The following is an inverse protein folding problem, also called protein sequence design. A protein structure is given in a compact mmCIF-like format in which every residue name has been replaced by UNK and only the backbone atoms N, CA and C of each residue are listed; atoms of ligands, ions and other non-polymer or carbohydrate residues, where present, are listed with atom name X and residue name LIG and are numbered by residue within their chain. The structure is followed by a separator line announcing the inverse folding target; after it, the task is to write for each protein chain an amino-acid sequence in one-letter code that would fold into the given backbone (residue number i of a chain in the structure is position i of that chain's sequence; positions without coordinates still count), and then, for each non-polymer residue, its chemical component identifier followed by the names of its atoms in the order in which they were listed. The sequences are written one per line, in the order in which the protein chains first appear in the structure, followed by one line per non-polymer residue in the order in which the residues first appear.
data_IF_070387900296
#
_entry.id   IF_070387900296
#
_cell.length_a   1.000
_cell.length_b   1.000
_cell.length_c   1.000
_cell.angle_alpha   90.00
_cell.angle_beta   90.00
_cell.angle_gamma   90.00
#
_symmetry.space_group_name_H-M   'P 1'
#
loop_
_entity.id
_entity.type
_entity.pdbx_description
1 polymer ?
#
# COMPACT_ATOMS: atom_id res chain seq x y z
N UNK A 1 2.69 -15.40 16.41
CA UNK A 1 1.31 -16.36 15.71
C UNK A 1 1.31 -16.01 14.89
N UNK A 2 0.39 -16.26 13.53
CA UNK A 2 -0.13 -15.71 12.72
C UNK A 2 -1.64 -15.28 13.33
N UNK A 3 -1.88 -14.51 12.72
CA UNK A 3 -3.18 -13.90 13.17
C UNK A 3 -4.30 -14.49 12.91
N UNK A 4 -4.87 -15.19 14.04
CA UNK A 4 -6.30 -16.16 13.61
C UNK A 4 -7.81 -15.69 12.89
N UNK A 5 -7.54 -14.02 12.63
CA UNK A 5 -8.79 -13.50 11.93
C UNK A 5 -8.40 -13.47 10.40
N UNK A 6 -6.80 -14.06 9.91
CA UNK A 6 -6.42 -14.04 8.78
C UNK A 6 -6.80 -14.95 7.78
N UNK A 7 -6.87 -16.50 9.11
CA UNK A 7 -7.54 -17.82 8.73
C UNK A 7 -8.34 -17.92 8.54
N UNK A 8 -9.81 -17.22 8.31
CA UNK A 8 -11.48 -17.59 8.01
C UNK A 8 -11.13 -17.76 6.57
N UNK A 9 -10.43 -17.47 5.63
CA UNK A 9 -10.79 -17.74 3.94
C UNK A 9 -9.96 -18.57 4.02
N UNK A 10 -8.82 -18.99 4.66
CA UNK A 10 -8.00 -20.90 4.04
C UNK A 10 -9.25 -21.65 4.90
N UNK A 11 -9.61 -21.77 6.41
CA UNK A 11 -10.99 -22.41 6.73
C UNK A 11 -11.67 -22.35 5.62
N UNK A 12 -12.68 -21.58 5.39
CA UNK A 12 -13.20 -21.50 4.33
C UNK A 12 -13.08 -22.45 3.22
N UNK A 13 -12.19 -22.56 2.66
CA UNK A 13 -11.60 -23.08 1.38
C UNK A 13 -11.22 -24.30 1.89
N UNK A 14 -11.18 -24.98 3.11
CA UNK A 14 -10.70 -26.41 3.32
C UNK A 14 -9.11 -26.39 2.99
N UNK A 15 -8.44 -25.41 3.46
CA UNK A 15 -6.76 -25.13 3.03
C UNK A 15 -6.25 -25.58 3.74
N UNK A 16 -6.75 -25.38 5.36
CA UNK A 16 -5.89 -25.52 6.92
C UNK A 16 -5.97 -27.20 7.00
N UNK A 17 -4.77 -27.48 7.49
CA UNK A 17 -4.29 -29.03 8.48
C UNK A 17 -4.96 -29.13 9.48
N UNK A 18 -5.46 -30.52 9.55
CA UNK A 18 -6.59 -30.52 11.32
C UNK A 18 -6.17 -29.85 12.52
N UNK A 19 -5.00 -29.20 12.77
CA UNK A 19 -4.43 -28.88 13.60
C UNK A 19 -4.74 -27.54 13.99
N UNK A 20 -4.44 -26.73 12.55
CA UNK A 20 -4.94 -25.44 12.24
C UNK A 20 -6.64 -25.07 12.56
N UNK A 21 -7.19 -26.12 11.77
CA UNK A 21 -9.01 -26.39 11.83
C UNK A 21 -9.27 -26.12 12.80
N UNK A 22 -8.45 -27.16 13.96
CA UNK A 22 -9.28 -27.06 15.00
C UNK A 22 -8.91 -25.87 16.31
N UNK A 23 -7.90 -25.41 15.99
CA UNK A 23 -7.39 -24.05 16.42
C UNK A 23 -8.14 -23.11 16.25
N UNK A 24 -8.58 -22.80 14.94
CA UNK A 24 -9.94 -21.85 14.18
C UNK A 24 -11.15 -21.98 14.68
N UNK A 25 -11.35 -23.10 15.08
CA UNK A 25 -13.27 -23.51 15.76
C UNK A 25 -12.89 -23.05 16.90
N UNK A 26 -11.72 -23.59 17.74
CA UNK A 26 -11.80 -22.77 18.89
C UNK A 26 -12.05 -21.03 19.42
N UNK A 27 -11.20 -20.66 18.54
CA UNK A 27 -11.35 -19.42 18.27
C UNK A 27 -12.99 -19.03 17.79
N UNK A 28 -13.48 -19.62 16.90
CA UNK A 28 -14.60 -19.58 16.56
C UNK A 28 -15.91 -19.25 17.66
N UNK A 29 -15.58 -20.06 18.17
CA UNK A 29 -16.72 -20.28 19.65
C UNK A 29 -16.93 -18.95 20.30
N UNK A 30 -15.75 -18.36 20.18
CA UNK A 30 -15.50 -16.43 20.73
C UNK A 30 -15.55 -15.23 20.28
N UNK A 31 -15.91 -15.56 18.98
CA UNK A 31 -15.51 -14.75 17.95
C UNK A 31 -17.28 -14.44 17.13
N UNK A 32 -17.45 -13.37 17.35
CA UNK A 32 -18.77 -13.22 16.55
C UNK A 32 -18.30 -12.48 14.84
N UNK A 33 -16.96 -11.67 14.87
CA UNK A 33 -16.59 -11.21 13.01
C UNK A 33 -16.63 -12.13 13.22
N UNK A 34 -15.43 -13.27 13.22
CA UNK A 34 -15.30 -14.58 12.84
C UNK A 34 -16.37 -15.33 11.89
N UNK A 35 -17.23 -15.74 13.34
CA UNK A 35 -18.99 -15.98 12.62
C UNK A 35 -19.77 -15.08 11.54
N UNK A 36 -19.49 -14.02 11.40
CA UNK A 36 -20.27 -13.23 10.67
C UNK A 36 -19.65 -13.43 9.51
N UNK A 37 -18.03 -13.21 9.10
CA UNK A 37 -17.08 -13.43 8.05
C UNK A 37 -17.44 -14.80 7.11
N UNK A 38 -17.30 -15.60 8.15
CA UNK A 38 -17.88 -16.89 7.55
C UNK A 38 -19.19 -17.57 6.94
N UNK A 39 -20.06 -16.52 7.80
CA UNK A 39 -21.62 -16.60 7.16
C UNK A 39 -21.40 -15.81 5.62
N UNK A 40 -21.01 -14.76 5.59
CA UNK A 40 -21.01 -13.83 4.43
C UNK A 40 -20.21 -14.54 3.18
N UNK A 41 -19.12 -15.48 3.47
CA UNK A 41 -18.54 -16.23 2.61
C UNK A 41 -19.67 -17.74 2.24
N UNK A 42 -20.43 -18.11 3.25
CA UNK A 42 -20.63 -19.28 3.09
C UNK A 42 -22.57 -18.76 1.96
N UNK A 43 -22.79 -17.35 2.13
CA UNK A 43 -23.57 -16.78 1.46
C UNK A 43 -23.32 -16.16 0.12
N UNK A 44 -22.13 -16.21 -0.42
CA UNK A 44 -21.68 -16.65 -1.59
C UNK A 44 -21.52 -17.98 -2.42
N UNK A 45 -21.69 -19.25 -1.99
CA UNK A 45 -21.60 -20.29 -2.48
C UNK A 45 -22.68 -20.89 -3.62
N UNK A 46 -24.08 -20.47 -2.76
CA UNK A 46 -25.16 -20.90 -3.67
C UNK A 46 -25.63 -20.07 -5.07
N UNK A 47 -24.82 -18.96 -5.15
CA UNK A 47 -24.53 -17.69 -5.76
C UNK A 47 -23.90 -18.32 -7.12
N UNK A 48 -22.48 -18.83 -6.51
CA UNK A 48 -21.72 -19.66 -7.45
C UNK A 48 -21.71 -20.89 -7.81
N UNK A 49 -23.03 -21.47 -7.00
CA UNK A 49 -23.32 -23.07 -7.73
C UNK A 49 -24.69 -22.82 -8.75
N UNK A 50 -25.39 -21.57 -8.60
CA UNK A 50 -26.04 -21.18 -9.86
C UNK A 50 -25.75 -21.02 -10.83
N UNK A 51 -24.14 -20.32 -10.65
CA UNK A 51 -23.74 -20.10 -11.75
C UNK A 51 -23.14 -21.10 -12.71
N UNK A 52 -22.77 -22.27 -12.21
CA UNK A 52 -22.35 -23.38 -12.45
C UNK A 52 -23.46 -24.11 -13.25
N UNK A 53 -24.74 -24.22 -12.64
CA UNK A 53 -25.85 -24.63 -13.54
C UNK A 53 -26.67 -23.67 -14.37
N UNK A 54 -26.08 -22.90 -15.15
CA UNK A 54 -26.14 -22.08 -15.84
C UNK A 54 -26.01 -22.97 -17.61
N UNK A 55 -27.18 -23.14 -18.34
CA UNK A 55 -27.01 -24.05 -19.46
C UNK A 55 -26.28 -22.90 -20.42
N UNK A 56 -24.60 -23.40 -20.44
CA UNK A 56 -23.67 -21.82 -21.79
C UNK A 56 -22.30 -21.73 -20.65
N UNK A 57 -22.54 -21.87 -19.37
CA UNK A 57 -21.40 -22.06 -18.31
C UNK A 57 -20.95 -22.95 -18.00
N UNK A 58 -21.56 -24.28 -18.92
CA UNK A 58 -20.91 -25.93 -18.95
C UNK A 58 -19.49 -25.63 -18.83
N UNK A 59 -18.74 -26.22 -17.62
CA UNK A 59 -17.16 -26.63 -17.25
C UNK A 59 -16.41 -26.71 -18.66
N UNK A 60 -16.19 -25.85 -19.57
CA UNK A 60 -15.26 -25.70 -20.29
C UNK A 60 -13.45 -25.80 -19.13
N UNK A 61 -13.47 -27.54 -19.73
CA UNK A 61 -12.10 -28.30 -19.22
C UNK A 61 -10.65 -27.32 -19.18
N UNK A 62 -10.90 -26.39 -20.09
CA UNK A 62 -9.84 -25.43 -20.33
C UNK A 62 -10.01 -24.14 -19.62
N UNK A 63 -11.28 -23.59 -18.86
CA UNK A 63 -11.27 -23.08 -17.87
C UNK A 63 -10.29 -23.07 -16.24
N UNK A 64 -10.52 -24.27 -15.69
CA UNK A 64 -10.06 -25.18 -14.78
C UNK A 64 -8.41 -24.97 -15.08
N UNK A 65 -8.03 -25.83 -15.93
CA UNK A 65 -7.22 -25.63 -16.43
C UNK A 65 -6.17 -24.52 -17.05
N UNK A 66 -6.70 -23.69 -17.36
CA UNK A 66 -6.17 -22.36 -17.52
C UNK A 66 -5.50 -21.24 -15.81
N UNK A 67 -7.11 -21.79 -15.35
CA UNK A 67 -6.04 -21.11 -13.39
C UNK A 67 -5.26 -22.30 -12.85
N UNK A 68 -4.92 -23.24 -13.38
CA UNK A 68 -4.55 -24.31 -13.31
C UNK A 68 -2.85 -24.49 -14.13
N UNK A 69 -2.63 -22.75 -14.19
CA UNK A 69 -0.75 -22.68 -14.39
C UNK A 69 -0.41 -24.04 -13.61
N UNK A 70 0.17 -25.11 -13.55
CA UNK A 70 0.46 -26.07 -12.74
C UNK A 70 1.93 -26.08 -13.17
N UNK A 71 2.98 -25.80 -13.00
CA UNK A 71 4.17 -25.19 -13.23
C UNK A 71 4.23 -26.51 -13.06
N UNK A 72 5.49 -26.65 -14.47
CA UNK A 72 5.63 -28.43 -14.98
C UNK A 72 6.99 -28.89 -13.11
N UNK A 73 7.23 -29.93 -13.19
CA UNK A 73 7.61 -30.80 -11.94
C UNK A 73 8.85 -30.67 -11.90
N UNK A 74 9.61 -30.05 -12.58
CA UNK A 74 11.13 -29.71 -12.54
C UNK A 74 11.19 -28.16 -12.14
N UNK A 75 9.92 -27.16 -12.79
CA UNK A 75 10.06 -25.90 -11.72
C UNK A 75 9.73 -25.86 -10.65
N UNK A 76 8.88 -26.79 -9.95
CA UNK A 76 8.65 -26.76 -8.40
C UNK A 76 9.72 -27.06 -7.73
N UNK A 77 10.52 -28.54 -8.33
CA UNK A 77 11.30 -28.92 -7.42
C UNK A 77 12.50 -28.04 -7.26
N UNK A 78 12.89 -27.16 -8.56
CA UNK A 78 14.28 -26.08 -8.60
C UNK A 78 13.39 -25.05 -7.26
N UNK A 79 12.22 -24.48 -7.70
CA UNK A 79 11.68 -23.25 -6.71
C UNK A 79 11.57 -24.07 -4.62
N UNK A 80 11.30 -25.51 -4.91
CA UNK A 80 11.64 -26.19 -3.80
C UNK A 80 13.04 -26.23 -3.44
N UNK A 81 13.86 -26.81 -3.76
CA UNK A 81 15.47 -26.64 -3.58
C UNK A 81 15.72 -25.16 -3.31
N UNK A 82 15.58 -24.68 -4.40
CA UNK A 82 16.09 -22.79 -3.92
C UNK A 82 15.71 -21.97 -2.64
N UNK A 83 14.30 -22.69 -2.34
CA UNK A 83 13.78 -21.58 -1.20
C UNK A 83 14.06 -22.57 -0.16
N UNK A 84 14.24 -23.48 0.56
CA UNK A 84 14.90 -24.71 1.42
C UNK A 84 16.67 -24.57 1.39
N UNK A 85 17.29 -24.38 0.30
CA UNK A 85 18.82 -23.79 0.51
C UNK A 85 19.22 -22.58 0.87
N UNK A 86 18.20 -21.33 0.72
CA UNK A 86 18.05 -20.14 1.07
C UNK A 86 17.52 -20.31 2.76
N UNK A 87 16.79 -20.70 2.59
CA UNK A 87 16.23 -21.09 4.73
C UNK A 87 17.41 -21.54 4.93
N UNK A 88 17.80 -22.72 4.83
CA UNK A 88 18.71 -23.09 5.29
C UNK A 88 20.31 -22.45 5.71
N UNK A 89 20.12 -21.82 4.38
CA UNK A 89 21.62 -20.25 4.61
C UNK A 89 21.46 -19.22 5.60
N UNK A 90 19.93 -18.72 5.55
CA UNK A 90 19.35 -17.93 6.44
C UNK A 90 19.45 -18.47 7.82
N UNK A 91 18.77 -19.92 8.20
CA UNK A 91 18.92 -20.36 9.44
C UNK A 91 20.12 -20.32 10.02
N UNK A 92 21.18 -21.05 9.19
CA UNK A 92 22.58 -21.13 9.67
C UNK A 92 23.56 -20.19 10.58
N UNK A 93 22.71 -18.56 9.49
CA UNK A 93 23.19 -17.28 9.62
C UNK A 93 22.34 -17.04 10.90
N UNK A 94 21.21 -17.11 11.37
CA UNK A 94 20.61 -16.99 12.37
C UNK A 94 21.03 -18.13 14.05
N UNK A 95 21.97 -18.82 13.43
CA UNK A 95 22.53 -19.63 14.46
C UNK A 95 23.60 -19.42 15.20
N UNK A 96 24.41 -18.52 14.27
CA UNK A 96 25.83 -17.93 14.44
C UNK A 96 25.36 -16.60 15.12
N UNK A 97 24.26 -15.94 15.26
CA UNK A 97 24.30 -14.56 16.22
C UNK A 97 23.84 -14.67 17.68
N UNK A 98 24.26 -16.08 18.14
CA UNK A 98 23.49 -16.49 19.57
C UNK A 98 25.17 -16.47 20.15
N UNK A 99 25.86 -16.20 19.83
CA UNK A 99 27.58 -16.52 20.60
C UNK A 99 28.06 -14.94 20.74
N UNK A 100 27.37 -14.02 20.70
CA UNK A 100 28.72 -13.00 21.13
C UNK A 100 27.52 -11.95 22.20
N UNK A 101 27.32 -12.53 23.33
CA UNK A 101 27.07 -11.45 24.96
C UNK A 101 27.94 -11.85 25.63
N UNK A 102 29.02 -11.31 25.76
CA UNK A 102 29.92 -11.05 26.63
C UNK A 102 31.18 -9.66 25.97
N UNK A 103 31.04 -8.68 26.80
CA UNK A 103 32.08 -7.35 26.48
C UNK A 103 31.47 -6.77 26.24
N UNK A 104 30.54 -5.86 27.01
CA UNK A 104 30.17 -4.37 27.23
C UNK A 104 31.39 -4.04 28.29
N UNK A 105 32.58 -3.07 28.24
CA UNK A 105 33.24 -2.15 28.38
C UNK A 105 34.32 -1.86 27.98
N UNK A 106 33.99 -0.45 27.74
CA UNK A 106 35.34 0.56 27.24
C UNK A 106 35.56 1.05 25.66
N UNK A 107 35.11 2.49 25.46
CA UNK A 107 35.65 3.14 24.36
C UNK A 107 34.48 3.04 23.04
N UNK A 108 34.02 4.19 22.62
CA UNK A 108 34.61 5.62 23.00
C UNK A 108 34.26 5.62 21.30
N UNK A 109 33.01 6.87 20.75
CA UNK A 109 32.40 7.51 19.71
C UNK A 109 32.98 7.47 18.04
N UNK A 110 32.14 7.65 17.40
CA UNK A 110 31.47 7.89 16.54
C UNK A 110 31.40 6.80 15.58
N UNK A 111 29.61 6.74 14.96
CA UNK A 111 28.97 6.53 14.02
C UNK A 111 27.16 6.20 14.33
N UNK A 112 26.85 7.49 14.83
CA UNK A 112 24.95 7.63 15.23
C UNK A 112 24.41 6.91 13.71
N UNK A 113 24.11 5.84 13.46
CA UNK A 113 23.47 5.20 12.19
C UNK A 113 21.94 5.23 13.08
N UNK A 114 21.31 6.33 12.84
CA UNK A 114 19.49 6.55 14.10
C UNK A 114 18.67 5.28 13.72
N UNK A 115 18.71 4.10 14.30
CA UNK A 115 17.63 3.36 13.87
C UNK A 115 17.32 3.25 15.28
N UNK A 116 16.22 4.40 15.98
CA UNK A 116 15.46 3.76 17.00
C UNK A 116 14.08 4.70 16.90
N UNK A 117 13.02 3.62 17.02
CA UNK A 117 11.40 3.62 17.82
C UNK A 117 11.97 3.55 19.00
N UNK A 118 11.57 4.49 19.72
CA UNK A 118 11.13 4.38 21.41
C UNK A 118 10.69 5.82 21.71
N UNK A 119 9.42 6.23 22.42
CA UNK A 119 8.89 7.26 23.21
C UNK A 119 9.37 7.76 24.07
N UNK A 120 10.22 8.66 24.47
CA UNK A 120 9.21 9.60 25.29
C UNK A 120 9.56 11.06 25.13
N UNK A 121 8.93 11.76 26.24
CA UNK A 121 9.12 13.47 25.99
C UNK A 121 9.96 14.42 25.67
N UNK A 122 9.61 15.08 25.41
CA UNK A 122 10.40 16.85 25.74
C UNK A 122 10.88 17.80 24.84
N UNK A 123 10.48 17.87 23.19
CA UNK A 123 10.25 19.05 23.01
C UNK A 123 9.59 18.80 21.29
N UNK A 124 8.51 19.17 21.20
CA UNK A 124 7.57 19.26 20.34
C UNK A 124 8.23 20.11 19.14
N UNK A 125 9.24 19.75 18.29
CA UNK A 125 9.25 19.94 17.08
C UNK A 125 8.38 19.15 16.07
N UNK A 126 7.79 19.96 14.96
CA UNK A 126 6.33 19.07 14.41
C UNK A 126 7.47 18.39 13.80
N UNK A 127 7.10 16.95 14.27
CA UNK A 127 7.77 16.13 12.75
C UNK A 127 6.68 16.45 11.68
N UNK A 128 7.82 17.17 10.84
CA UNK A 128 7.41 16.90 9.35
C UNK A 128 7.37 15.61 8.65
N UNK A 129 6.28 15.31 8.40
CA UNK A 129 5.77 13.83 7.78
C UNK A 129 6.38 13.79 6.46
N UNK A 130 7.06 12.47 6.47
CA UNK A 130 7.91 11.98 5.08
C UNK A 130 7.86 12.51 3.73
N UNK A 131 6.78 12.78 3.54
CA UNK A 131 5.88 13.56 1.87
C UNK A 131 6.57 14.80 2.42
N UNK A 132 6.48 15.46 3.16
CA UNK A 132 6.89 16.96 3.27
C UNK A 132 8.52 17.20 3.14
N UNK A 133 8.37 16.36 4.26
CA UNK A 133 10.76 16.55 3.91
C UNK A 133 11.04 15.93 2.68
N UNK A 134 10.43 15.08 2.03
CA UNK A 134 11.05 14.82 0.72
C UNK A 134 10.76 16.29 -0.20
N UNK A 135 9.46 16.91 -0.05
CA UNK A 135 9.23 17.94 -0.85
C UNK A 135 10.30 19.41 -0.67
N UNK A 136 10.77 19.49 0.22
CA UNK A 136 11.55 20.16 0.74
C UNK A 136 12.72 20.34 0.42
N UNK A 137 13.62 18.70 0.14
CA UNK A 137 14.56 18.88 -0.63
C UNK A 137 14.74 18.85 -2.11
N UNK A 138 13.26 18.41 -2.70
CA UNK A 138 13.12 18.04 -4.33
C UNK A 138 12.99 19.34 -4.89
N UNK A 139 14.08 19.98 -6.00
CA UNK A 139 13.87 21.14 -6.43
C UNK A 139 13.14 20.84 -7.73
N UNK A 140 12.70 20.12 -8.49
CA UNK A 140 11.79 20.48 -9.84
C UNK A 140 10.36 20.28 -9.10
N UNK A 141 9.83 21.28 -9.53
CA UNK A 141 8.71 21.57 -9.04
C UNK A 141 8.01 22.24 -10.10
N UNK A 142 6.96 21.57 -9.97
CA UNK A 142 5.47 22.23 -11.11
C UNK A 142 4.35 22.44 -10.21
N UNK A 143 3.71 23.76 -10.59
CA UNK A 143 2.37 24.57 -9.61
C UNK A 143 1.88 24.79 -10.77
N UNK A 144 0.32 24.26 -10.32
CA UNK A 144 -1.06 25.12 -11.16
C UNK A 144 -2.25 25.02 -10.09
N UNK A 145 -2.77 26.32 -10.78
CA UNK A 145 -4.31 26.50 -9.60
C UNK A 145 -5.13 26.48 -11.02
N UNK A 146 -6.30 25.58 -10.13
CA UNK A 146 -7.52 25.68 -11.45
C UNK A 146 -8.29 26.59 -11.37
N UNK A 147 -8.65 27.25 -11.94
CA UNK A 147 -9.25 28.68 -11.99
C UNK A 147 -11.15 28.59 -11.31
N UNK A 148 -11.65 27.79 -11.68
CA UNK A 148 -13.35 26.78 -11.57
C UNK A 148 -13.19 26.18 -9.91
N UNK A 149 -11.98 25.54 -9.86
CA UNK A 149 -12.31 24.71 -7.92
C UNK A 149 -11.26 25.56 -7.15
N UNK A 150 -10.82 26.56 -7.97
CA UNK A 150 -9.25 27.15 -7.04
C UNK A 150 -8.73 26.05 -6.38
N UNK A 151 -8.62 24.61 -6.64
CA UNK A 151 -7.57 23.82 -6.16
C UNK A 151 -6.32 24.21 -6.44
N UNK A 152 -4.92 24.51 -5.78
CA UNK A 152 -3.66 24.64 -6.09
C UNK A 152 -3.29 23.33 -5.62
N UNK A 153 -2.36 22.95 -6.62
CA UNK A 153 -1.68 21.62 -6.66
C UNK A 153 0.01 21.76 -6.76
N UNK A 154 1.16 21.83 -6.25
CA UNK A 154 2.26 21.70 -6.63
C UNK A 154 2.83 19.71 -6.29
N UNK A 155 3.60 19.71 -7.68
CA UNK A 155 4.49 18.68 -7.82
C UNK A 155 5.38 18.60 -8.03
N UNK A 156 6.35 18.12 -6.84
CA UNK A 156 7.72 18.02 -6.84
C UNK A 156 8.00 16.75 -7.61
N UNK A 157 9.19 16.65 -8.62
CA UNK A 157 9.41 15.20 -8.93
C UNK A 157 10.60 15.06 -8.32
N UNK A 158 11.08 13.85 -8.92
CA UNK A 158 12.46 13.11 -8.51
C UNK A 158 12.83 11.63 -9.51
N UNK A 159 14.26 12.10 -10.48
CA UNK A 159 13.86 11.12 -11.47
C UNK A 159 14.52 9.56 -10.36
N UNK A 160 14.17 8.30 -10.41
CA UNK A 160 14.58 6.91 -9.90
C UNK A 160 15.17 5.87 -11.13
N UNK A 161 15.62 4.75 -10.81
CA UNK A 161 15.78 3.83 -11.87
C UNK A 161 14.55 2.98 -12.29
N UNK A 162 13.50 2.81 -11.21
CA UNK A 162 12.46 2.58 -11.57
C UNK A 162 11.57 3.16 -12.86
N UNK A 163 11.54 4.71 -12.06
CA UNK A 163 10.27 5.61 -12.93
C UNK A 163 10.73 6.94 -12.35
N UNK A 164 9.88 7.44 -11.91
CA UNK A 164 9.72 8.89 -11.19
C UNK A 164 9.11 8.90 -9.46
N UNK A 165 9.56 9.47 -8.75
CA UNK A 165 8.98 9.30 -7.62
C UNK A 165 8.31 11.20 -7.61
N UNK A 166 7.27 11.06 -6.96
CA UNK A 166 6.07 12.48 -7.35
C UNK A 166 5.67 12.53 -5.60
N UNK A 167 5.81 13.79 -5.32
CA UNK A 167 5.32 14.46 -3.95
C UNK A 167 4.06 15.73 -4.64
N UNK A 168 3.43 15.20 -3.60
CA UNK A 168 2.02 16.63 -4.13
C UNK A 168 2.07 17.00 -2.75
N UNK A 169 2.03 18.43 -2.78
CA UNK A 169 1.51 19.66 -2.19
C UNK A 169 0.40 20.14 -2.72
N UNK A 170 -0.68 20.11 -2.16
CA UNK A 170 -2.45 20.43 -2.30
C UNK A 170 -3.05 21.23 -1.48
N UNK A 171 -3.33 22.17 -1.52
CA UNK A 171 -3.88 23.85 -1.07
C UNK A 171 -5.50 23.09 -1.81
N UNK A 172 -6.02 24.60 -0.59
CA UNK A 172 -7.88 25.01 -0.90
C UNK A 172 -8.48 23.58 -1.62
N UNK A 173 -8.48 22.49 -0.93
CA UNK A 173 -9.65 21.76 -0.97
C UNK A 173 -10.40 20.93 -0.07
N UNK A 174 -11.76 21.11 -0.29
CA UNK A 174 -12.03 21.21 0.56
C UNK A 174 -13.21 19.00 0.78
N UNK A 175 -13.38 18.73 2.00
CA UNK A 175 -14.09 17.41 2.19
C UNK A 175 -15.40 17.32 2.48
N UNK A 176 -16.17 16.42 2.53
CA UNK A 176 -15.35 15.15 2.63
C UNK A 176 -15.28 14.31 1.67
N UNK A 177 -14.12 14.20 0.23
CA UNK A 177 -13.68 13.38 -0.77
C UNK A 177 -12.71 12.27 -0.68
N UNK A 178 -12.77 11.37 -1.60
CA UNK A 178 -11.27 10.78 -2.05
C UNK A 178 -10.88 10.92 -3.21
N UNK A 179 -9.64 10.88 -3.43
CA UNK A 179 -8.78 11.80 -4.04
C UNK A 179 -7.47 10.58 -4.69
N UNK A 180 -7.02 10.75 -5.83
CA UNK A 180 -5.90 10.27 -6.21
C UNK A 180 -5.25 11.32 -7.01
N UNK A 181 -3.81 11.09 -6.89
CA UNK A 181 -2.64 11.66 -7.71
C UNK A 181 -3.01 10.75 -9.23
N UNK A 182 -2.98 11.03 -10.47
CA UNK A 182 -2.59 10.65 -11.76
C UNK A 182 -1.65 10.54 -12.62
N UNK A 183 -0.32 10.14 -12.87
CA UNK A 183 0.52 10.54 -13.52
C UNK A 183 -0.03 10.48 -15.32
N UNK A 184 -0.30 11.34 -15.98
CA UNK A 184 -0.53 11.19 -18.16
C UNK A 184 0.71 11.38 -18.75
N UNK A 185 0.58 10.13 -19.46
CA UNK A 185 2.22 9.77 -19.90
C UNK A 185 2.13 10.84 -21.83
N UNK A 186 3.30 11.11 -22.06
CA UNK A 186 2.47 11.72 -23.59
C UNK A 186 2.31 11.01 -24.86
N UNK A 187 1.91 9.84 -24.23
CA UNK A 187 1.50 8.54 -25.28
C UNK A 187 0.08 7.71 -24.61
N UNK A 188 -0.68 9.02 -23.90
CA UNK A 188 -2.20 9.13 -22.91
C UNK A 188 -2.47 8.11 -21.92
N UNK A 189 -1.41 7.27 -21.78
CA UNK A 189 -1.02 6.38 -20.57
C UNK A 189 -1.06 6.77 -19.10
N UNK A 190 -2.27 6.01 -18.11
CA UNK A 190 -2.49 6.62 -17.17
C UNK A 190 -1.82 5.82 -16.22
N UNK A 191 -1.23 6.60 -14.88
CA UNK A 191 -0.91 5.70 -14.04
C UNK A 191 -0.89 6.14 -12.70
N UNK A 192 -1.66 5.96 -11.46
CA UNK A 192 -1.89 6.42 -10.39
C UNK A 192 -0.60 6.55 -9.39
N UNK A 193 -0.47 7.23 -8.99
CA UNK A 193 0.66 7.64 -8.53
C UNK A 193 0.22 7.54 -6.99
N UNK A 194 -0.36 8.00 -6.27
CA UNK A 194 -0.84 7.68 -5.09
C UNK A 194 -2.54 8.21 -4.52
N UNK A 195 -3.40 7.76 -3.52
CA UNK A 195 -4.48 8.33 -3.29
C UNK A 195 -4.75 8.36 -1.99
N UNK A 196 -5.52 9.54 -1.46
CA UNK A 196 -5.91 9.70 0.04
C UNK A 196 -7.34 10.08 0.25
N UNK A 197 -7.74 10.22 1.47
CA UNK A 197 -8.98 10.81 1.83
C UNK A 197 -8.62 12.24 2.43
N UNK A 198 -9.70 13.23 2.12
CA UNK A 198 -9.89 14.52 2.35
C UNK A 198 -11.01 14.94 3.23
N UNK A 199 -10.70 14.86 4.46
CA UNK A 199 -12.06 15.12 5.65
C UNK A 199 -12.50 16.06 5.75
N UNK A 200 -13.46 16.01 6.23
CA UNK A 200 -14.51 17.17 6.37
C UNK A 200 -13.89 18.72 6.90
N UNK A 201 -12.81 19.05 7.04
CA UNK A 201 -12.08 20.17 7.09
C UNK A 201 -11.61 20.35 6.60
N UNK A 202 -10.74 19.60 5.34
CA UNK A 202 -9.99 20.03 4.78
C UNK A 202 -8.45 19.91 4.43
N UNK A 203 -8.23 20.44 3.56
CA UNK A 203 -6.88 21.21 3.29
C UNK A 203 -6.28 22.17 2.69
N UNK A 204 -4.90 22.91 3.63
CA UNK A 204 -4.89 24.31 2.61
C UNK A 204 -5.67 25.15 2.23
N UNK A 205 -6.73 25.83 3.75
CA UNK A 205 -7.71 26.44 3.06
C UNK A 205 -7.23 27.51 4.08
N UNK A 206 -7.01 28.90 3.75
CA UNK A 206 -6.34 29.79 3.98
C UNK A 206 -7.18 30.57 5.63
N UNK A 207 -8.46 31.00 5.03
CA UNK A 207 -9.38 31.62 6.01
C UNK A 207 -9.94 30.18 6.92
N UNK A 208 -9.65 29.04 6.92
CA UNK A 208 -10.33 28.27 7.85
C UNK A 208 -10.58 28.26 9.60
N UNK A 209 -11.19 28.03 10.20
CA UNK A 209 -11.16 28.54 11.19
C UNK A 209 -10.06 27.44 12.27
N UNK A 210 -9.89 25.91 11.96
CA UNK A 210 -8.82 25.21 12.01
C UNK A 210 -7.65 25.42 11.88
N UNK A 211 -6.41 25.28 12.84
CA UNK A 211 -5.01 25.10 12.28
C UNK A 211 -5.26 24.27 11.01
N UNK A 212 -5.52 22.99 11.67
CA UNK A 212 -5.50 21.60 10.48
C UNK A 212 -5.85 21.98 9.17
N UNK A 213 -6.83 22.32 9.08
CA UNK A 213 -7.59 23.31 7.70
C UNK A 213 -6.34 23.88 6.64
N UNK A 214 -5.94 24.94 7.54
CA UNK A 214 -5.00 25.66 6.94
C UNK A 214 -3.61 24.69 6.43
N UNK A 215 -3.11 23.48 6.89
CA UNK A 215 -2.17 23.03 6.49
C UNK A 215 -2.45 22.28 5.82
N UNK A 216 -1.26 22.73 4.61
CA UNK A 216 -1.46 21.75 3.33
C UNK A 216 -1.20 20.34 3.34
N UNK A 217 -1.97 19.43 2.49
CA UNK A 217 -2.12 18.12 2.36
C UNK A 217 -0.03 18.04 1.47
N UNK A 218 0.22 17.16 2.27
CA UNK A 218 2.09 16.42 1.65
C UNK A 218 1.30 14.85 1.33
N UNK A 219 1.07 14.49 0.29
CA UNK A 219 1.35 12.97 0.12
C UNK A 219 2.45 12.69 -1.30
N UNK A 220 2.74 11.30 -1.39
CA UNK A 220 3.95 10.74 -1.85
C UNK A 220 3.01 9.32 -2.91
N UNK A 221 3.83 9.18 -3.82
CA UNK A 221 4.17 7.93 -5.11
C UNK A 221 5.26 8.11 -5.83
N UNK A 222 4.88 6.88 -6.89
CA UNK A 222 5.78 6.38 -7.58
C UNK A 222 5.16 6.28 -9.04
N UNK A 223 5.29 6.52 -10.44
CA UNK A 223 4.89 6.03 -11.49
C UNK A 223 6.29 5.49 -12.36
N UNK A 224 5.82 4.61 -12.81
CA UNK A 224 6.89 3.73 -14.03
C UNK A 224 7.09 4.92 -14.82
N UNK A 225 6.90 5.55 -15.68
CA UNK A 225 7.30 6.79 -15.99
C UNK A 225 8.48 7.43 -15.81
N UNK A 226 9.03 8.13 -16.67
CA UNK A 226 10.20 8.42 -16.60
C UNK A 226 9.90 9.77 -16.54
N UNK A 227 10.36 11.05 -15.69
CA UNK A 227 9.83 12.25 -15.37
C UNK A 227 9.85 12.79 -16.81
N UNK A 228 10.41 12.56 -17.88
CA UNK A 228 10.22 13.24 -18.96
C UNK A 228 9.62 12.70 -20.59
N UNK A 229 8.75 11.28 -19.68
CA UNK A 229 7.54 10.48 -20.40
C UNK A 229 6.41 11.16 -20.09
N UNK A 230 5.77 11.68 -18.75
CA UNK A 230 4.78 12.18 -18.44
C UNK A 230 4.50 13.85 -19.01
N UNK A 231 3.40 14.09 -19.53
CA UNK A 231 2.82 15.15 -19.61
C UNK A 231 2.42 15.74 -19.04
N UNK A 232 1.55 15.67 -17.84
CA UNK A 232 1.12 16.50 -17.01
C UNK A 232 0.49 15.50 -15.61
N UNK A 233 0.15 15.75 -14.84
CA UNK A 233 -0.39 15.56 -13.50
C UNK A 233 -2.13 15.61 -13.38
N UNK A 234 -2.96 14.54 -13.13
CA UNK A 234 -3.94 15.15 -12.67
C UNK A 234 -4.31 14.88 -10.93
N UNK A 235 -4.96 15.47 -10.58
CA UNK A 235 -5.79 15.50 -9.18
C UNK A 235 -7.36 14.83 -9.81
N UNK A 236 -7.16 13.79 -9.25
CA UNK A 236 -9.19 13.09 -9.40
C UNK A 236 -9.40 13.05 -8.49
N UNK A 237 -10.88 13.14 -8.00
CA UNK A 237 -11.73 12.88 -7.06
C UNK A 237 -12.02 11.05 -8.15
N UNK A 238 -12.26 10.28 -6.79
CA UNK A 238 -12.74 8.85 -7.09
C UNK A 238 -14.11 8.69 -8.31
N UNK A 239 -15.31 10.12 -7.69
CA UNK A 239 -16.36 10.11 -8.50
C UNK A 239 -16.03 10.51 -10.59
N UNK A 240 -14.61 10.49 -10.56
CA UNK A 240 -14.39 11.39 -11.66
C UNK A 240 -13.38 12.39 -12.08
N UNK A 241 -14.26 13.42 -11.29
CA UNK A 241 -13.89 15.06 -11.34
C UNK A 241 -12.74 15.01 -10.73
N UNK A 242 -12.36 16.12 -12.15
CA UNK A 242 -10.60 16.92 -11.95
C UNK A 242 -10.86 17.89 -10.96
N UNK A 243 -10.04 18.05 -10.25
CA UNK A 243 -9.60 19.45 -9.28
C UNK A 243 -8.92 20.03 -9.99
N UNK A 244 -7.78 19.68 -10.43
CA UNK A 244 -6.65 20.13 -10.95
C UNK A 244 -5.35 19.48 -12.23
N UNK A 245 -4.64 20.56 -13.08
CA UNK A 245 -4.16 19.64 -13.76
C UNK A 245 -2.70 20.57 -13.87
N UNK A 246 -1.71 19.82 -13.77
CA UNK A 246 -0.32 20.15 -13.35
C UNK A 246 0.55 19.74 -14.55
N UNK A 247 1.29 20.56 -15.64
CA UNK A 247 2.14 20.41 -16.33
C UNK A 247 3.58 19.58 -15.73
N UNK A 248 4.11 18.77 -16.35
CA UNK A 248 5.08 17.72 -15.94
C UNK A 248 6.54 18.86 -16.52
#
# INVERSE_FOLDING_TARGET
MPNEHETVGAYALGILDDAEATAFEAHLAGCEWCAQQLDELAGMEPMLAALADLPGSGSNPSIGESLSARPSPRMVEKLVVEVSEKRKVRSRRNIFALAASVVLIAGGTAAGVALSGSSDSGTADMATGPAQAAFQTMTDKKTATDPTTHVTATVALEKKDWGTHAVLQLKNVTGPKKCSLIAVGKNGERETVTSWSVPTWGYGITDAASAKAKEPLYVHGGAAFTPNQIDHFEVMTFDGKKLVSVSA
#
